data_IF_110467538388
#
_entry.id   IF_110467538388
#
_cell.length_a   1.000
_cell.length_b   1.000
_cell.length_c   1.000
_cell.angle_alpha   90.00
_cell.angle_beta   90.00
_cell.angle_gamma   90.00
#
_symmetry.space_group_name_H-M   'P 1'
#
loop_
_entity.id
_entity.type
_entity.pdbx_description
1 polymer ?
#
# COMPACT_ATOMS: atom_id res chain seq x y z
N UNK A 1 20.17 -21.29 40.79
CA UNK A 1 19.39 -21.33 39.79
C UNK A 1 18.81 -20.01 39.62
N UNK A 2 17.61 -20.06 40.65
CA UNK A 2 16.58 -18.56 40.20
C UNK A 2 17.00 -17.53 39.67
N UNK A 3 18.51 -16.70 40.33
CA UNK A 3 18.49 -15.43 40.38
C UNK A 3 18.66 -14.99 38.49
N UNK A 4 19.05 -16.23 37.55
CA UNK A 4 19.41 -15.52 36.39
C UNK A 4 18.32 -15.49 35.63
N UNK A 5 17.12 -16.67 36.22
CA UNK A 5 15.61 -16.00 35.65
C UNK A 5 14.82 -15.07 35.60
N UNK A 6 15.19 -14.57 36.79
CA UNK A 6 14.67 -13.42 37.36
C UNK A 6 15.53 -11.99 36.75
N UNK A 7 16.28 -11.66 36.63
CA UNK A 7 17.18 -11.17 36.18
C UNK A 7 17.31 -11.36 34.81
N UNK A 8 16.71 -12.48 33.83
CA UNK A 8 16.06 -12.11 32.76
C UNK A 8 14.74 -11.69 32.55
N UNK A 9 14.07 -11.76 33.31
CA UNK A 9 12.72 -11.44 33.66
C UNK A 9 12.71 -10.05 33.37
N UNK A 10 13.41 -9.70 34.68
CA UNK A 10 13.27 -7.99 35.13
C UNK A 10 14.50 -7.22 33.54
N UNK A 11 15.01 -7.85 32.69
CA UNK A 11 15.50 -7.38 31.19
C UNK A 11 14.63 -7.05 30.16
N UNK A 12 14.34 -8.24 30.20
CA UNK A 12 12.62 -8.67 29.16
C UNK A 12 11.72 -7.60 28.71
N UNK A 13 11.38 -7.15 30.64
CA UNK A 13 10.42 -6.39 30.63
C UNK A 13 9.96 -5.79 30.12
N UNK A 14 11.10 -4.72 29.53
CA UNK A 14 10.42 -3.25 28.68
C UNK A 14 10.13 -3.46 27.35
N UNK A 15 10.89 -4.48 26.86
CA UNK A 15 10.82 -5.39 25.44
C UNK A 15 8.92 -5.78 25.53
N UNK A 16 8.69 -6.54 26.15
CA UNK A 16 7.21 -7.01 26.82
C UNK A 16 6.11 -5.78 26.84
N UNK A 17 6.31 -4.90 27.26
CA UNK A 17 5.66 -3.50 27.22
C UNK A 17 5.72 -3.19 25.78
N UNK A 18 6.23 -2.47 25.02
CA UNK A 18 6.40 -2.55 23.73
C UNK A 18 5.65 -3.13 23.19
N UNK A 19 5.47 -4.53 23.54
CA UNK A 19 4.86 -5.45 22.75
C UNK A 19 3.56 -5.45 23.04
N UNK A 20 3.33 -4.43 23.83
CA UNK A 20 1.63 -4.28 24.41
C UNK A 20 1.12 -4.32 23.14
N UNK A 21 -0.84 -4.88 23.57
CA UNK A 21 -1.56 -4.08 22.62
C UNK A 21 -1.83 -3.27 21.79
N UNK A 22 -1.21 -1.86 23.07
CA UNK A 22 -1.65 -0.60 23.03
C UNK A 22 -0.67 -0.17 22.08
N UNK A 23 0.89 -0.49 22.32
CA UNK A 23 1.76 -0.18 21.66
C UNK A 23 1.90 -0.65 20.20
N UNK A 24 1.73 -2.04 20.15
CA UNK A 24 1.34 -2.68 18.53
C UNK A 24 0.25 -1.78 17.82
N UNK A 25 -0.86 -1.67 18.64
CA UNK A 25 -1.61 -0.57 17.59
C UNK A 25 -1.07 0.79 17.56
N UNK A 26 -0.28 1.40 18.28
CA UNK A 26 0.52 2.81 17.64
C UNK A 26 1.38 2.40 16.64
N UNK A 27 2.34 1.39 16.89
CA UNK A 27 3.17 0.96 16.01
C UNK A 27 2.82 0.56 13.91
N UNK A 28 1.36 -0.62 14.39
CA UNK A 28 0.79 -0.51 13.26
C UNK A 28 0.17 0.65 12.39
N UNK A 29 -0.69 1.37 13.34
CA UNK A 29 -0.79 2.83 12.63
C UNK A 29 -0.14 3.39 12.05
N UNK A 30 1.41 3.57 12.44
CA UNK A 30 2.41 4.38 11.96
C UNK A 30 2.93 3.68 10.32
N UNK A 31 3.32 2.37 10.84
CA UNK A 31 3.87 1.30 9.33
C UNK A 31 2.56 1.89 8.51
N UNK A 32 1.57 1.72 8.71
CA UNK A 32 0.23 1.52 7.68
C UNK A 32 0.02 2.91 7.12
N UNK A 33 0.24 4.07 7.87
CA UNK A 33 0.57 4.93 7.48
C UNK A 33 1.45 5.39 6.04
N UNK A 34 2.79 4.90 6.75
CA UNK A 34 4.13 5.29 5.85
C UNK A 34 3.68 4.28 4.45
N UNK A 35 3.55 3.08 4.50
CA UNK A 35 3.29 2.16 3.52
C UNK A 35 2.29 2.61 2.42
N UNK A 36 1.15 3.38 2.96
CA UNK A 36 -0.10 4.05 2.05
C UNK A 36 0.08 5.16 1.51
N UNK A 37 1.16 5.82 1.99
CA UNK A 37 2.03 7.19 1.43
C UNK A 37 3.13 6.52 0.13
N UNK A 38 3.77 5.46 0.51
CA UNK A 38 4.26 4.80 -0.69
C UNK A 38 4.01 4.34 -1.63
N UNK A 39 2.92 3.77 -1.46
CA UNK A 39 1.85 3.02 -2.73
C UNK A 39 1.10 4.31 -3.53
N UNK A 40 0.82 5.38 -2.70
CA UNK A 40 0.13 6.57 -3.09
C UNK A 40 1.47 7.53 -4.30
N UNK A 41 3.05 7.64 -3.65
CA UNK A 41 3.82 8.22 -4.43
C UNK A 41 3.89 6.59 -5.64
N UNK A 42 3.95 5.89 -5.31
CA UNK A 42 4.24 4.88 -6.83
C UNK A 42 3.22 5.07 -7.44
N UNK A 43 2.13 5.01 -7.26
CA UNK A 43 1.17 5.27 -8.06
C UNK A 43 0.69 7.06 -8.84
N UNK A 44 1.86 7.63 -8.26
CA UNK A 44 1.89 9.08 -8.83
C UNK A 44 2.68 9.09 -10.00
N UNK A 45 3.93 7.81 -9.73
CA UNK A 45 5.25 7.84 -10.83
C UNK A 45 4.72 6.49 -11.47
N UNK A 46 3.60 6.48 -11.86
CA UNK A 46 2.99 5.24 -12.87
C UNK A 46 4.15 4.12 -12.75
N UNK A 47 4.77 3.75 -11.55
CA UNK A 47 5.39 2.48 -11.26
C UNK A 47 4.59 1.17 -11.01
N UNK A 48 5.09 -0.04 -10.85
CA UNK A 48 4.83 -1.14 -10.23
C UNK A 48 6.17 -1.50 -9.25
N UNK A 49 5.14 -2.25 -8.09
CA UNK A 49 6.42 -2.50 -6.89
C UNK A 49 7.94 -3.00 -7.64
N UNK A 50 8.20 -3.72 -8.67
CA UNK A 50 9.23 -4.11 -9.18
C UNK A 50 10.27 -2.92 -9.50
N UNK A 51 8.90 -1.60 -9.49
CA UNK A 51 10.22 -0.36 -10.63
C UNK A 51 10.16 -0.40 -11.70
N UNK A 52 9.28 -1.07 -12.56
CA UNK A 52 9.11 -0.97 -14.16
C UNK A 52 7.86 0.40 -13.95
N UNK A 53 7.71 0.87 -15.37
CA UNK A 53 6.76 1.73 -15.67
C UNK A 53 5.22 0.97 -16.22
N UNK A 54 4.20 1.42 -15.74
CA UNK A 54 2.85 0.91 -16.37
C UNK A 54 3.30 1.07 -18.19
N UNK A 55 2.39 0.17 -18.34
CA UNK A 55 2.01 0.47 -20.02
C UNK A 55 1.11 1.61 -20.06
N UNK A 56 1.61 2.33 -21.05
CA UNK A 56 0.73 3.97 -21.09
C UNK A 56 -0.93 3.64 -21.99
N UNK A 57 -1.75 4.39 -21.51
CA UNK A 57 -2.70 4.43 -22.06
C UNK A 57 -3.06 4.72 -23.67
N UNK A 58 -4.11 3.94 -24.23
CA UNK A 58 -3.90 3.66 -25.46
C UNK A 58 -4.68 5.40 -25.43
N UNK A 59 -3.78 6.04 -26.82
CA UNK A 59 -4.38 6.96 -27.15
C UNK A 59 -5.76 6.87 -27.96
N UNK A 60 -6.45 8.27 -27.67
CA UNK A 60 -7.72 8.32 -28.06
C UNK A 60 -7.87 8.82 -29.43
N UNK A 61 -8.04 8.42 -30.66
CA UNK A 61 -8.05 9.26 -31.85
C UNK A 61 -8.16 10.78 -32.32
N UNK A 62 -9.70 10.77 -30.70
CA UNK A 62 -10.39 12.28 -30.69
C UNK A 62 -9.83 13.09 -29.58
N UNK A 63 -8.14 12.96 -29.49
CA UNK A 63 -7.88 13.82 -28.36
C UNK A 63 -7.50 15.21 -28.64
N UNK A 64 -7.94 16.39 -28.25
CA UNK A 64 -7.72 17.69 -28.62
C UNK A 64 -6.46 18.18 -28.55
N UNK A 65 -5.59 18.51 -29.46
CA UNK A 65 -4.29 18.97 -29.82
C UNK A 65 -4.40 20.20 -28.61
N UNK A 66 -3.45 20.03 -27.08
CA UNK A 66 -3.05 21.24 -26.55
C UNK A 66 -3.82 20.75 -24.79
N UNK A 67 -4.80 19.66 -25.04
CA UNK A 67 -5.42 19.16 -23.83
C UNK A 67 -4.09 18.88 -22.57
N UNK A 68 -4.07 19.28 -21.78
CA UNK A 68 -3.04 18.61 -20.56
C UNK A 68 -3.05 17.10 -20.13
N UNK A 69 -2.78 15.96 -20.14
CA UNK A 69 -2.11 14.97 -20.34
C UNK A 69 -2.71 14.57 -18.85
N UNK A 70 -3.73 14.30 -18.40
CA UNK A 70 -3.34 13.72 -16.59
C UNK A 70 -3.18 12.46 -16.99
N UNK A 71 -2.37 12.06 -15.81
CA UNK A 71 -1.74 10.56 -15.49
C UNK A 71 -2.71 9.90 -14.73
N UNK A 72 -2.61 8.29 -15.33
CA UNK A 72 -3.75 7.57 -14.75
C UNK A 72 -4.05 7.67 -13.04
N UNK A 73 -4.67 7.06 -12.44
CA UNK A 73 -4.97 6.85 -10.89
C UNK A 73 -4.55 8.17 -10.27
N UNK A 74 -5.14 9.49 -11.08
CA UNK A 74 -4.66 10.16 -10.44
C UNK A 74 -5.42 10.59 -8.81
N UNK A 75 -6.96 10.21 -8.92
CA UNK A 75 -7.88 10.31 -7.74
C UNK A 75 -7.33 8.85 -6.94
N UNK A 76 -7.35 7.92 -7.19
CA UNK A 76 -7.19 6.69 -6.28
C UNK A 76 -6.19 6.82 -5.56
N UNK A 77 -5.26 7.21 -5.83
CA UNK A 77 -3.93 7.52 -4.80
C UNK A 77 -3.87 7.97 -3.98
N UNK A 78 -5.58 9.12 -3.54
CA UNK A 78 -5.43 9.79 -2.65
C UNK A 78 -6.10 9.08 -1.55
N UNK A 79 -6.33 9.97 -0.04
CA UNK A 79 -6.84 9.00 1.31
C UNK A 79 -8.05 8.58 1.07
N UNK A 80 -8.78 9.75 0.20
CA UNK A 80 -10.51 9.73 0.15
C UNK A 80 -10.87 8.25 -0.94
N UNK A 81 -9.89 6.95 -1.31
CA UNK A 81 -9.84 6.02 -2.12
C UNK A 81 -9.30 4.99 -1.37
N UNK A 82 -7.64 5.53 -1.21
CA UNK A 82 -6.28 4.73 -0.92
C UNK A 82 -6.95 4.24 1.05
N UNK A 83 -7.74 3.24 1.41
CA UNK A 83 -8.20 3.18 2.65
C UNK A 83 -6.83 2.38 3.30
N UNK A 84 -6.50 2.75 4.52
CA UNK A 84 -5.95 1.92 5.63
C UNK A 84 -6.91 1.70 6.62
N UNK A 85 -6.80 0.30 7.04
CA UNK A 85 -7.29 0.07 7.98
C UNK A 85 -5.98 -1.17 9.21
N UNK A 86 -5.61 -0.69 10.21
CA UNK A 86 -4.69 -0.84 11.11
C UNK A 86 -5.43 -1.50 12.95
N UNK A 87 -5.01 -2.26 13.09
CA UNK A 87 -5.23 -2.70 14.77
C UNK A 87 -3.95 -3.33 15.61
N UNK A 88 -3.87 -4.38 16.55
CA UNK A 88 -2.77 -4.60 16.86
C UNK A 88 -1.91 -5.82 16.74
N UNK A 89 -2.99 -6.16 15.40
CA UNK A 89 -2.49 -7.19 14.77
C UNK A 89 -1.95 -7.28 13.27
N UNK A 90 -2.40 -6.56 12.94
CA UNK A 90 -2.89 -6.30 11.22
C UNK A 90 -3.20 -5.00 10.90
N UNK A 91 -2.57 -4.65 9.47
CA UNK A 91 -2.58 -3.41 8.40
C UNK A 91 -3.15 -3.99 7.44
N UNK A 92 -4.10 -3.26 6.87
CA UNK A 92 -4.69 -3.27 5.66
C UNK A 92 -4.48 -1.92 4.91
N UNK A 93 -4.19 -2.02 3.31
CA UNK A 93 -4.08 -0.76 2.38
C UNK A 93 -4.95 -1.65 1.26
N UNK A 94 -6.16 -0.82 0.87
CA UNK A 94 -6.46 -0.61 -0.16
C UNK A 94 -8.08 -0.05 -0.77
N UNK A 95 -8.79 -1.00 -1.78
CA UNK A 95 -9.86 -0.17 -2.36
C UNK A 95 -10.92 -0.73 -1.68
N UNK A 96 -11.95 -0.21 -1.82
CA UNK A 96 -13.70 -0.31 -1.27
C UNK A 96 -14.20 0.16 -2.76
N UNK A 97 -16.05 -0.92 -2.52
CA UNK A 97 -16.93 -0.79 -3.77
C UNK A 97 -16.57 -0.63 -5.21
N UNK A 98 -16.80 0.20 -5.52
CA UNK A 98 -16.58 0.69 -6.96
C UNK A 98 -15.03 0.85 -7.70
N UNK A 99 -14.52 1.69 -6.60
CA UNK A 99 -12.84 2.17 -6.94
C UNK A 99 -12.49 0.20 -6.77
N UNK A 100 -12.71 -0.51 -5.91
CA UNK A 100 -11.78 -1.57 -5.58
C UNK A 100 -12.09 -2.80 -6.89
N UNK A 101 -13.27 -2.59 -7.82
CA UNK A 101 -13.25 -2.95 -8.97
C UNK A 101 -12.24 -2.82 -9.70
N UNK A 102 -12.52 -1.55 -10.32
CA UNK A 102 -11.27 -0.78 -11.13
C UNK A 102 -9.61 -1.39 -11.07
N UNK A 103 -9.41 -0.96 -9.33
CA UNK A 103 -8.25 -1.22 -8.99
C UNK A 103 -7.59 -2.91 -8.93
N UNK A 104 -8.68 -3.57 -9.12
CA UNK A 104 -8.40 -5.13 -9.01
C UNK A 104 -8.38 -5.27 -10.18
N UNK A 105 -9.34 -4.91 -11.42
CA UNK A 105 -8.78 -4.73 -13.11
C UNK A 105 -7.66 -4.81 -13.56
N UNK A 106 -6.68 -3.52 -12.91
CA UNK A 106 -5.91 -3.23 -13.44
C UNK A 106 -4.71 -3.39 -12.50
N UNK A 107 -4.71 -4.36 -11.18
CA UNK A 107 -3.70 -5.14 -10.29
C UNK A 107 -3.61 -6.49 -11.27
N UNK A 108 -4.50 -6.90 -11.72
CA UNK A 108 -4.60 -8.73 -12.21
C UNK A 108 -4.68 -8.31 -13.56
N UNK A 109 -4.54 -7.24 -14.31
CA UNK A 109 -5.02 -7.46 -16.09
C UNK A 109 -6.16 -7.72 -16.34
N UNK A 110 -6.98 -7.94 -15.99
CA UNK A 110 -8.25 -8.36 -16.19
C UNK A 110 -9.01 -7.82 -17.26
N UNK A 111 -10.18 -8.38 -17.52
CA UNK A 111 -10.88 -8.41 -18.61
C UNK A 111 -12.29 -6.97 -18.07
N UNK A 112 -12.75 -5.78 -18.41
CA UNK A 112 -13.66 -5.21 -18.13
C UNK A 112 -13.87 -4.09 -19.57
N UNK A 113 -14.98 -3.67 -19.19
CA UNK A 113 -15.36 -2.28 -20.07
C UNK A 113 -15.53 -0.81 -19.14
N UNK A 114 -14.88 0.19 -20.32
CA UNK A 114 -14.72 1.25 -19.79
C UNK A 114 -15.81 2.33 -19.33
N UNK A 115 -16.59 1.92 -20.15
CA UNK A 115 -17.94 3.00 -19.91
C UNK A 115 -19.22 1.37 -20.19
N UNK A 116 -20.58 2.22 -19.99
CA UNK A 116 -21.87 1.03 -20.09
C UNK A 116 -21.79 1.15 -21.74
N UNK A 117 -22.01 -0.09 -22.74
CA UNK A 117 -22.14 -0.33 -23.87
C UNK A 117 -20.72 -0.04 -24.61
N UNK A 118 -19.42 0.14 -23.88
CA UNK A 118 -18.33 -0.20 -24.91
C UNK A 118 -17.40 -1.62 -24.53
N UNK A 119 -16.67 -1.88 -25.68
CA UNK A 119 -16.81 -3.26 -26.26
C UNK A 119 -15.28 -3.30 -25.00
N UNK A 120 -15.84 -4.82 -24.45
CA UNK A 120 -14.85 -5.47 -22.95
C UNK A 120 -13.72 -5.54 -23.75
N UNK A 121 -12.64 -5.60 -22.97
CA UNK A 121 -11.33 -5.08 -23.19
C UNK A 121 -10.34 -5.71 -22.20
N UNK A 122 -9.53 -6.53 -22.52
CA UNK A 122 -8.65 -7.28 -21.63
C UNK A 122 -7.50 -5.96 -21.10
N UNK A 123 -7.14 -5.53 -19.70
CA UNK A 123 -6.01 -4.45 -19.57
C UNK A 123 -5.07 -4.84 -19.27
N UNK A 124 -3.72 -4.04 -19.59
CA UNK A 124 -2.73 -4.30 -19.04
C UNK A 124 -2.72 -3.96 -17.62
N UNK A 125 -1.67 -5.36 -17.10
CA UNK A 125 -1.45 -5.52 -15.57
C UNK A 125 -0.21 -4.07 -15.17
N UNK A 126 -0.80 -3.21 -14.06
CA UNK A 126 -0.94 -1.87 -13.54
C UNK A 126 -1.19 -2.52 -11.68
N UNK A 127 0.29 -2.46 -11.32
CA UNK A 127 0.34 -3.27 -9.82
C UNK A 127 -0.04 -1.95 -9.14
N UNK A 128 -1.10 -1.69 -9.09
CA UNK A 128 -1.26 -0.06 -7.91
C UNK A 128 -1.43 -0.68 -6.57
N UNK A 129 -0.73 -1.66 -6.00
CA UNK A 129 -0.85 -2.53 -4.54
C UNK A 129 0.48 -3.49 -4.71
N UNK A 130 1.11 -3.43 -3.52
CA UNK A 130 1.93 -4.71 -3.54
C UNK A 130 3.49 -3.72 -3.11
N UNK A 131 4.00 -4.72 -2.66
CA UNK A 131 5.66 -4.42 -1.20
C UNK A 131 6.44 -4.01 -2.62
N UNK A 132 7.45 -3.13 -2.39
CA UNK A 132 8.65 -3.37 -2.92
C UNK A 132 9.88 -3.46 -1.85
N UNK A 133 10.98 -3.57 -2.32
CA UNK A 133 12.22 -3.87 -1.10
C UNK A 133 12.11 -2.78 -0.39
N UNK A 134 11.98 -1.64 -0.24
CA UNK A 134 11.99 -0.10 0.53
C UNK A 134 10.75 -0.61 1.41
N UNK A 135 9.86 -0.94 0.77
CA UNK A 135 8.09 -1.51 1.97
C UNK A 135 8.43 -2.35 3.04
N UNK A 136 9.14 -3.38 2.94
CA UNK A 136 9.64 -4.27 3.37
C UNK A 136 10.71 -3.51 4.25
N UNK A 137 12.05 -3.13 4.09
CA UNK A 137 12.58 -2.80 4.89
C UNK A 137 12.42 -1.40 6.34
N UNK A 138 11.17 -0.83 5.56
CA UNK A 138 10.73 0.13 6.16
C UNK A 138 9.95 -0.47 7.56
N UNK A 139 9.02 -1.60 7.44
CA UNK A 139 8.78 -2.42 8.33
C UNK A 139 9.53 -3.07 9.09
N UNK A 140 10.56 -3.25 8.83
CA UNK A 140 11.57 -4.41 9.42
C UNK A 140 12.15 -3.24 10.45
N UNK A 141 12.32 -1.95 10.04
CA UNK A 141 13.11 -0.55 10.42
C UNK A 141 12.74 -0.43 11.53
N UNK A 142 10.94 0.36 11.15
CA UNK A 142 9.85 0.76 12.10
C UNK A 142 9.77 -0.40 13.15
N UNK A 143 9.90 -1.65 13.14
CA UNK A 143 9.74 -2.47 14.32
C UNK A 143 10.74 -2.71 15.18
N UNK A 144 12.10 -2.60 15.03
CA UNK A 144 13.31 -3.06 15.00
C UNK A 144 13.62 -1.93 15.90
N UNK A 145 13.54 -0.43 15.61
CA UNK A 145 13.17 0.76 16.15
C UNK A 145 11.94 0.97 17.75
N UNK A 146 11.03 -0.01 17.14
CA UNK A 146 9.83 -0.28 17.81
C UNK A 146 9.98 -1.03 19.15
N UNK A 147 11.04 -1.59 19.06
CA UNK A 147 11.30 -2.39 20.15
C UNK A 147 13.14 -2.52 20.90
N UNK A 148 13.35 -1.05 20.52
CA UNK A 148 14.84 -0.60 20.63
C UNK A 148 15.61 -1.57 20.26
N UNK A 149 15.84 -2.18 18.68
CA UNK A 149 16.82 -2.83 18.74
C UNK A 149 17.60 -2.23 17.32
#
# INVERSE_FOLDING_TARGET
MTNNVEELATYLQPYLERLSVGERAKLSKQIGRDLRKNQSKRISAQQNPDGSTYTPRRKRLREQKGKIKRKMFTKLKNTAHLKLLSNSDAIAIGFVGRVARIAQVHQEGLKDRAERGAPSVVYPKRELLGFTDQDLKLIEDSFLKHINL
#
